data_IF_367081745849
#
_entry.id   IF_367081745849
#
_cell.length_a   1.000
_cell.length_b   1.000
_cell.length_c   1.000
_cell.angle_alpha   90.00
_cell.angle_beta   90.00
_cell.angle_gamma   90.00
#
_symmetry.space_group_name_H-M   'P 1'
#
loop_
_entity.id
_entity.type
_entity.pdbx_description
1 polymer ?
#
# COMPACT_ATOMS: atom_id res chain seq x y z
N UNK A 1 -2.04 2.72 -22.64
CA UNK A 1 -3.73 2.79 -21.96
C UNK A 1 -3.95 3.91 -20.84
N UNK A 2 -3.65 4.01 -20.17
CA UNK A 2 -4.43 4.78 -19.33
C UNK A 2 -4.85 5.78 -19.43
N UNK A 3 -3.18 6.58 -20.15
CA UNK A 3 -3.04 7.97 -20.34
C UNK A 3 -3.79 8.38 -22.17
N UNK A 4 -3.87 7.20 -22.81
CA UNK A 4 -4.73 7.61 -23.68
C UNK A 4 -5.77 7.45 -23.98
N UNK A 5 -6.43 7.09 -22.26
CA UNK A 5 -7.85 6.82 -22.51
C UNK A 5 -8.07 8.31 -21.21
N UNK A 6 -7.20 8.88 -21.14
CA UNK A 6 -7.16 10.13 -19.79
C UNK A 6 -7.87 9.82 -18.50
N UNK A 7 -7.30 8.45 -18.17
CA UNK A 7 -7.88 7.79 -17.07
C UNK A 7 -6.40 8.12 -16.06
N UNK A 8 -6.97 8.49 -15.01
CA UNK A 8 -5.52 9.22 -13.60
C UNK A 8 -5.71 7.62 -13.02
N UNK A 9 -4.57 7.40 -12.45
CA UNK A 9 -3.75 6.45 -11.90
C UNK A 9 -3.29 6.83 -10.45
N UNK A 10 -2.90 5.87 -9.36
CA UNK A 10 -2.23 5.98 -8.27
C UNK A 10 -1.28 4.49 -8.36
N UNK A 11 -0.09 5.12 -8.45
CA UNK A 11 1.11 3.96 -7.85
C UNK A 11 1.38 3.58 -6.76
N UNK A 12 1.00 3.07 -6.20
CA UNK A 12 2.03 2.70 -4.60
C UNK A 12 3.53 1.92 -4.55
N UNK A 13 4.68 2.63 -4.13
CA UNK A 13 6.32 2.07 -4.72
C UNK A 13 6.20 1.83 -3.33
N UNK A 14 7.05 0.49 -2.82
CA UNK A 14 7.83 0.23 -1.86
C UNK A 14 9.60 0.40 -2.56
N UNK A 15 9.50 1.41 -2.02
CA UNK A 15 10.95 2.59 -2.31
C UNK A 15 11.91 1.90 -2.32
N UNK A 16 12.47 1.16 -1.44
CA UNK A 16 13.64 0.37 -0.93
C UNK A 16 13.94 -0.81 -2.21
N UNK A 17 12.92 -1.02 -2.87
CA UNK A 17 13.20 -1.93 -3.78
C UNK A 17 13.11 -1.65 -5.46
N UNK A 18 12.82 -0.07 -5.38
CA UNK A 18 12.86 0.36 -6.88
C UNK A 18 14.48 0.47 -7.36
N UNK A 19 14.10 0.06 -9.00
CA UNK A 19 15.48 -0.38 -9.81
C UNK A 19 16.04 -1.80 -9.01
N UNK A 20 15.33 -2.33 -8.55
CA UNK A 20 15.39 -4.17 -7.82
C UNK A 20 14.31 -4.78 -8.39
N UNK A 21 14.34 -5.54 -7.61
CA UNK A 21 13.04 -7.02 -7.76
C UNK A 21 12.36 -7.07 -6.71
N UNK A 22 11.28 -7.72 -6.42
CA UNK A 22 10.42 -8.05 -5.73
C UNK A 22 11.08 -9.44 -4.12
N UNK A 23 11.78 -9.03 -3.92
CA UNK A 23 12.65 -9.83 -2.95
C UNK A 23 11.67 -10.04 -1.67
N UNK A 24 10.71 -9.01 -1.23
CA UNK A 24 9.63 -9.45 -0.53
C UNK A 24 8.75 -10.69 -0.42
N UNK A 25 8.71 -10.86 -1.82
CA UNK A 25 8.04 -12.01 -1.92
C UNK A 25 8.56 -13.49 -2.29
N UNK A 26 8.64 -14.66 -2.13
CA UNK A 26 9.18 -16.04 -2.41
C UNK A 26 8.82 -16.56 -3.40
N UNK A 27 10.15 -17.59 -3.58
CA UNK A 27 10.35 -18.54 -5.10
C UNK A 27 10.60 -17.37 -5.92
N UNK A 28 9.91 -18.02 -7.30
CA UNK A 28 9.87 -17.40 -8.69
C UNK A 28 9.31 -16.06 -8.63
N UNK A 29 8.50 -15.59 -7.68
CA UNK A 29 7.64 -13.83 -7.64
C UNK A 29 8.87 -13.07 -6.61
N UNK A 30 10.00 -13.61 -5.83
CA UNK A 30 10.88 -12.50 -5.46
C UNK A 30 12.17 -12.07 -6.70
N UNK A 31 12.34 -12.62 -7.80
CA UNK A 31 13.08 -11.90 -8.67
C UNK A 31 12.34 -11.32 -9.77
N UNK A 32 10.71 -10.29 -9.84
CA UNK A 32 10.16 -10.34 -10.52
C UNK A 32 10.88 -8.18 -10.50
N UNK A 33 11.06 -8.06 -11.85
CA UNK A 33 11.46 -6.90 -11.86
C UNK A 33 10.97 -5.73 -11.04
N UNK A 34 11.12 -4.84 -10.37
CA UNK A 34 10.67 -3.63 -10.27
C UNK A 34 10.94 -2.06 -11.13
N UNK A 35 9.96 -1.62 -10.96
CA UNK A 35 10.29 0.10 -11.95
C UNK A 35 11.42 0.59 -11.22
N UNK A 36 12.32 1.15 -12.57
CA UNK A 36 13.65 1.98 -11.89
C UNK A 36 12.87 3.30 -11.63
N UNK A 37 13.91 4.04 -10.83
CA UNK A 37 13.87 5.64 -10.61
C UNK A 37 13.26 6.36 -11.65
N UNK A 38 13.87 5.84 -12.74
CA UNK A 38 13.42 6.96 -14.17
C UNK A 38 12.03 6.73 -14.36
N UNK A 39 11.48 5.55 -14.32
CA UNK A 39 10.61 4.78 -14.86
C UNK A 39 8.96 5.21 -13.61
N UNK A 40 9.27 5.31 -12.53
CA UNK A 40 8.90 6.46 -11.41
C UNK A 40 8.37 7.54 -11.48
N UNK A 41 9.50 8.20 -11.74
CA UNK A 41 10.06 9.94 -12.24
C UNK A 41 9.28 10.14 -13.59
N UNK A 42 8.85 9.24 -14.46
CA UNK A 42 8.19 9.19 -15.55
C UNK A 42 7.18 9.25 -15.51
N UNK A 43 6.46 8.19 -14.66
CA UNK A 43 4.72 8.15 -14.35
C UNK A 43 4.33 9.70 -13.50
N UNK A 44 5.36 9.98 -12.56
CA UNK A 44 5.09 11.27 -12.09
C UNK A 44 4.89 12.62 -12.74
N UNK A 45 5.84 12.83 -14.23
CA UNK A 45 6.17 13.61 -14.82
C UNK A 45 4.62 13.16 -15.60
N UNK A 46 4.20 12.23 -16.43
CA UNK A 46 2.80 11.87 -16.87
C UNK A 46 1.19 12.44 -16.44
N UNK A 47 1.75 12.97 -14.77
CA UNK A 47 0.73 13.00 -14.09
C UNK A 47 -0.06 12.35 -13.28
N UNK A 48 0.27 11.13 -13.27
CA UNK A 48 0.31 10.06 -12.07
C UNK A 48 0.59 9.65 -10.73
N UNK A 49 -0.37 10.07 -9.97
CA UNK A 49 -0.17 10.11 -8.88
C UNK A 49 0.55 8.78 -8.30
N UNK A 50 1.74 9.34 -7.14
CA UNK A 50 3.00 8.60 -6.35
C UNK A 50 2.69 8.34 -5.32
N UNK A 51 2.09 7.26 -4.91
CA UNK A 51 2.13 6.79 -3.62
C UNK A 51 2.82 5.49 -2.60
N UNK A 52 2.94 6.19 -1.50
CA UNK A 52 3.93 4.95 -0.66
C UNK A 52 3.52 3.50 -0.03
N UNK A 53 4.51 2.68 -0.67
CA UNK A 53 3.85 1.11 0.25
C UNK A 53 4.88 0.69 1.23
N UNK A 54 5.59 1.77 1.75
CA UNK A 54 6.69 1.61 2.45
C UNK A 54 7.73 1.07 1.83
N UNK A 55 9.10 1.74 2.82
CA UNK A 55 10.76 1.10 2.19
C UNK A 55 10.52 -0.59 1.70
N UNK A 56 10.38 -1.01 3.28
CA UNK A 56 10.62 -2.47 3.04
C UNK A 56 9.89 -3.11 3.09
N UNK A 57 8.45 -2.67 2.61
CA UNK A 57 6.97 -3.66 2.62
C UNK A 57 7.00 -4.68 3.67
N UNK A 58 6.88 -3.43 4.80
CA UNK A 58 6.55 -4.34 6.28
C UNK A 58 5.13 -4.62 6.44
N UNK A 59 5.00 -5.75 6.85
CA UNK A 59 3.67 -6.04 7.52
C UNK A 59 2.99 -5.16 8.64
N UNK A 60 2.61 -3.83 8.35
CA UNK A 60 2.44 -2.93 9.57
C UNK A 60 1.41 -3.17 10.93
N UNK A 61 0.62 -4.31 10.56
CA UNK A 61 0.10 -4.85 11.80
C UNK A 61 0.43 -5.96 12.72
N UNK A 62 1.87 -6.16 12.45
CA UNK A 62 2.18 -7.28 13.50
C UNK A 62 3.79 -6.91 13.50
N UNK A 63 4.43 -5.64 12.89
CA UNK A 63 5.67 -5.12 13.09
C UNK A 63 5.27 -3.87 14.57
N UNK A 64 6.69 -3.06 15.18
CA UNK A 64 6.56 -2.53 16.05
C UNK A 64 6.19 -1.17 15.34
N UNK A 65 5.02 -0.01 16.66
CA UNK A 65 4.59 0.86 15.63
C UNK A 65 5.22 1.98 15.44
N UNK A 66 7.15 1.72 15.88
CA UNK A 66 7.90 2.75 15.74
C UNK A 66 8.93 2.93 14.35
N UNK A 67 8.51 1.00 14.11
CA UNK A 67 9.23 0.55 12.91
C UNK A 67 8.68 0.69 11.79
N UNK A 68 7.62 0.81 12.04
CA UNK A 68 6.43 1.14 10.81
C UNK A 68 6.58 2.38 10.53
N UNK A 69 6.91 3.81 11.63
CA UNK A 69 6.81 4.97 11.61
C UNK A 69 7.93 5.32 10.59
N UNK A 70 8.61 5.02 11.33
CA UNK A 70 10.60 5.21 10.53
C UNK A 70 10.49 4.51 9.41
N UNK A 71 9.85 3.25 8.74
CA UNK A 71 10.03 2.27 7.66
C UNK A 71 9.12 3.50 6.46
N UNK A 72 7.82 4.13 6.79
CA UNK A 72 6.59 4.65 6.42
C UNK A 72 7.69 6.09 6.14
N UNK A 73 8.41 6.68 6.97
CA UNK A 73 9.00 8.31 7.18
C UNK A 73 9.88 8.39 6.15
N UNK A 74 10.76 7.07 5.93
CA UNK A 74 11.86 6.71 4.89
C UNK A 74 11.02 6.65 3.73
N UNK A 75 10.34 6.05 3.20
CA UNK A 75 9.61 5.95 2.17
C UNK A 75 9.26 7.09 1.49
N UNK A 76 8.70 7.97 2.42
CA UNK A 76 8.06 9.08 1.98
C UNK A 76 9.07 10.14 1.43
N UNK A 77 10.18 10.20 2.75
CA UNK A 77 11.11 10.95 1.88
C UNK A 77 12.11 10.80 1.07
N UNK A 78 11.97 9.54 0.47
CA UNK A 78 12.82 9.08 -0.33
C UNK A 78 12.18 9.23 -1.99
N UNK A 79 10.72 9.04 -1.57
CA UNK A 79 9.95 9.11 -3.01
C UNK A 79 9.90 10.69 -3.39
N UNK A 80 9.98 11.69 -2.39
CA UNK A 80 9.58 12.88 -3.00
C UNK A 80 10.97 13.62 -3.09
N UNK A 81 12.22 13.05 -3.00
CA UNK A 81 13.36 13.43 -3.41
C UNK A 81 13.50 13.27 -4.51
N UNK A 82 13.16 11.93 -5.11
CA UNK A 82 13.14 11.57 -6.58
C UNK A 82 12.36 12.51 -7.14
N UNK A 83 10.43 12.29 -6.95
CA UNK A 83 9.88 13.12 -7.77
C UNK A 83 9.50 14.51 -7.62
N UNK A 84 10.08 14.93 -6.60
CA UNK A 84 10.20 16.79 -6.27
C UNK A 84 8.63 17.05 -6.39
N UNK A 85 7.85 16.43 -5.17
CA UNK A 85 6.72 16.84 -5.00
C UNK A 85 5.90 15.76 -3.56
N UNK A 86 5.48 16.58 -2.95
CA UNK A 86 4.97 15.81 -1.92
C UNK A 86 3.88 14.35 -2.03
N UNK A 87 4.33 13.65 -1.19
CA UNK A 87 3.59 12.15 -0.90
C UNK A 87 2.81 11.91 0.28
N UNK A 88 1.67 12.11 -0.29
CA UNK A 88 0.35 12.16 0.73
C UNK A 88 -0.40 10.76 0.67
N UNK A 89 -0.22 9.76 -0.15
CA UNK A 89 -0.92 8.60 0.27
C UNK A 89 -0.14 7.53 0.37
N UNK A 90 -0.61 6.40 1.40
CA UNK A 90 0.08 5.33 2.00
C UNK A 90 -0.75 4.28 1.23
N UNK A 91 -0.23 2.80 0.58
CA UNK A 91 -1.13 1.61 1.09
C UNK A 91 -0.47 0.61 2.03
N UNK A 92 -0.86 -0.31 3.07
CA UNK A 92 -0.21 -1.09 3.59
C UNK A 92 -0.29 -2.28 2.91
N UNK A 93 1.15 -2.52 3.25
CA UNK A 93 1.77 -3.79 2.92
C UNK A 93 0.69 -5.22 3.09
N UNK A 94 0.55 -6.11 2.38
CA UNK A 94 -0.28 -6.94 2.34
C UNK A 94 -1.91 -6.31 2.32
N UNK A 95 -2.09 -5.42 2.59
CA UNK A 95 -3.73 -4.60 3.06
C UNK A 95 -4.03 -4.37 4.09
N UNK A 96 -3.56 -5.24 5.48
CA UNK A 96 -3.30 -5.27 6.82
C UNK A 96 -3.08 -4.46 7.50
N UNK A 97 -3.49 -3.43 8.67
CA UNK A 97 -3.36 -2.39 9.47
C UNK A 97 -3.96 -2.90 10.62
N UNK A 98 -2.88 -2.16 11.95
CA UNK A 98 -4.18 -2.17 13.25
C UNK A 98 -4.26 -0.04 13.25
N UNK A 99 -4.79 -0.14 14.79
CA UNK A 99 -4.91 0.91 14.88
C UNK A 99 -3.61 1.72 15.26
N UNK A 100 -2.37 0.60 16.05
CA UNK A 100 -1.22 1.74 16.00
C UNK A 100 -0.66 1.93 14.53
N UNK A 101 -0.64 1.29 14.01
CA UNK A 101 -0.53 0.94 12.16
C UNK A 101 -0.53 2.64 11.95
N UNK A 102 -2.14 2.58 11.86
CA UNK A 102 -2.85 3.40 11.32
C UNK A 102 -1.99 5.04 11.76
N UNK A 103 -1.98 5.22 13.56
CA UNK A 103 -1.18 6.40 14.37
C UNK A 103 0.57 6.39 13.26
N UNK A 104 1.18 5.42 13.37
CA UNK A 104 2.16 5.85 12.77
C UNK A 104 2.16 6.16 11.04
N UNK A 105 1.54 5.57 10.14
CA UNK A 105 1.41 5.95 9.28
C UNK A 105 0.62 7.90 9.16
N UNK A 106 0.10 7.81 10.13
CA UNK A 106 -0.14 9.03 10.25
C UNK A 106 0.98 9.69 10.90
N UNK A 107 2.36 9.65 11.76
CA UNK A 107 3.03 10.29 11.88
C UNK A 107 4.08 10.76 11.18
N UNK A 108 4.20 9.41 10.30
CA UNK A 108 5.21 9.65 9.15
C UNK A 108 4.52 10.71 8.41
N UNK A 109 3.45 11.29 8.50
CA UNK A 109 2.98 12.81 7.83
C UNK A 109 2.29 12.48 6.48
N UNK A 110 1.73 11.10 6.14
CA UNK A 110 0.92 10.74 5.36
C UNK A 110 -0.24 11.42 5.40
N UNK A 111 -1.49 11.71 4.76
CA UNK A 111 -2.77 12.18 4.55
C UNK A 111 -4.13 11.02 3.91
N UNK A 112 -3.61 10.04 3.59
CA UNK A 112 -4.72 8.82 3.69
C UNK A 112 -3.51 7.34 3.59
N UNK A 113 -4.20 6.30 3.77
CA UNK A 113 -4.03 5.12 3.35
C UNK A 113 -5.00 3.90 3.22
N UNK A 114 -4.54 3.03 2.59
CA UNK A 114 -5.30 2.46 1.86
C UNK A 114 -5.08 1.06 2.23
N UNK A 115 -6.57 0.34 1.96
CA UNK A 115 -6.58 -1.33 2.49
C UNK A 115 -6.72 -2.37 2.09
N UNK A 116 -6.81 -3.62 2.33
CA UNK A 116 -7.53 -4.42 1.64
C UNK A 116 -8.81 -4.60 2.66
N UNK A 117 -10.48 -4.85 1.68
CA UNK A 117 -11.49 -4.71 2.48
C UNK A 117 -12.66 -5.13 1.66
N UNK A 118 -12.19 -6.12 -0.27
CA UNK A 118 -13.03 -5.48 -0.73
C UNK A 118 -14.54 -5.48 -0.74
N UNK A 119 -14.43 -3.70 -0.49
CA UNK A 119 -15.26 -2.74 -0.68
C UNK A 119 -15.27 -1.76 -1.39
N UNK A 120 -16.28 -1.24 -1.88
CA UNK A 120 -16.08 0.05 -2.61
C UNK A 120 -16.16 1.28 -1.69
N UNK A 121 -15.00 1.93 -1.89
CA UNK A 121 -14.99 2.90 -0.85
C UNK A 121 -15.91 4.28 -0.66
N UNK A 122 -16.19 4.44 0.27
CA UNK A 122 -17.30 5.42 0.48
C UNK A 122 -17.18 7.05 1.02
N UNK A 123 -17.33 8.05 0.72
CA UNK A 123 -17.14 8.97 1.47
C UNK A 123 -17.84 9.29 3.05
N UNK A 124 -16.81 9.25 4.40
CA UNK A 124 -16.95 9.05 5.52
C UNK A 124 -16.66 7.57 5.70
N UNK A 125 -15.66 7.02 4.73
CA UNK A 125 -14.94 5.68 5.36
C UNK A 125 -13.91 6.53 5.42
N UNK A 126 -13.20 5.71 6.93
CA UNK A 126 -11.97 5.90 7.97
C UNK A 126 -10.67 6.21 6.70
N UNK A 127 -10.35 7.30 6.51
CA UNK A 127 -9.20 7.60 5.40
C UNK A 127 -7.87 6.94 5.71
N UNK A 128 -7.66 6.48 6.76
CA UNK A 128 -6.56 5.75 7.36
C UNK A 128 -6.38 4.12 7.06
N UNK A 129 -7.45 3.65 6.64
CA UNK A 129 -7.92 2.31 5.87
C UNK A 129 -9.26 2.27 5.06
N UNK A 130 -8.66 3.26 3.72
CA UNK A 130 -9.54 3.66 2.87
C UNK A 130 -9.84 1.68 2.18
N UNK A 131 -10.81 0.82 2.05
CA UNK A 131 -11.03 -0.25 1.35
C UNK A 131 -10.98 -0.02 -0.05
N UNK A 132 -9.72 -1.29 -0.72
CA UNK A 132 -9.84 -1.23 -1.89
C UNK A 132 -10.65 -2.31 -2.70
N UNK A 133 -11.03 -2.53 -3.68
CA UNK A 133 -11.68 -3.98 -4.38
C UNK A 133 -10.30 -4.64 -5.02
N UNK A 134 -10.18 -5.55 -4.80
CA UNK A 134 -8.78 -6.27 -5.41
C UNK A 134 -10.03 -6.91 -7.00
N UNK A 135 -8.63 -6.90 -7.95
CA UNK A 135 -8.86 -7.33 -9.47
C UNK A 135 -8.06 -7.69 -9.94
N UNK A 136 -8.56 -9.44 -9.96
CA UNK A 136 -7.47 -10.27 -10.40
C UNK A 136 -7.18 -10.94 -11.96
N UNK A 137 -6.80 -11.84 -12.15
CA UNK A 137 -6.08 -11.85 -13.70
C UNK A 137 -7.20 -12.91 -14.43
N UNK A 138 -8.40 -13.48 -13.37
CA UNK A 138 -9.87 -13.89 -14.08
C UNK A 138 -10.66 -13.02 -13.57
N UNK A 139 -10.95 -12.04 -13.12
CA UNK A 139 -11.78 -10.28 -13.03
C UNK A 139 -12.11 -10.27 -14.30
N UNK A 140 -13.28 -10.26 -14.91
CA UNK A 140 -13.68 -10.08 -16.21
C UNK A 140 -14.83 -8.18 -15.88
N UNK A 141 -14.23 -7.64 -17.19
CA UNK A 141 -14.84 -6.63 -17.34
C UNK A 141 -16.81 -6.57 -17.07
N UNK A 142 -17.20 -7.58 -16.88
CA UNK A 142 -18.45 -7.20 -16.34
C UNK A 142 -18.57 -7.94 -14.78
N UNK A 143 -17.56 -8.32 -14.47
CA UNK A 143 -17.48 -9.04 -13.20
C UNK A 143 -16.57 -7.69 -12.17
N UNK A 144 -16.00 -6.51 -12.87
CA UNK A 144 -15.30 -5.12 -12.29
C UNK A 144 -16.17 -4.17 -12.10
N UNK A 145 -17.16 -4.28 -13.47
CA UNK A 145 -18.31 -2.80 -13.38
C UNK A 145 -19.27 -3.58 -12.29
N UNK A 146 -19.58 -4.86 -12.03
CA UNK A 146 -20.41 -4.96 -10.74
C UNK A 146 -20.15 -5.20 -9.59
N UNK A 147 -18.65 -4.93 -9.03
CA UNK A 147 -17.79 -4.80 -7.77
C UNK A 147 -17.44 -3.19 -7.95
N UNK A 148 -17.42 -2.14 -8.84
CA UNK A 148 -17.93 -1.18 -8.80
C UNK A 148 -19.07 -0.25 -8.45
N UNK A 149 -20.14 -1.35 -9.08
CA UNK A 149 -21.10 -0.62 -8.79
C UNK A 149 -22.26 -1.32 -7.38
N UNK A 150 -21.52 -2.17 -6.88
CA UNK A 150 -22.08 -2.56 -5.78
C UNK A 150 -22.08 -1.92 -4.30
N UNK A 151 -23.49 -1.70 -4.02
CA UNK A 151 -23.58 -0.70 -2.78
C UNK A 151 -24.05 -1.63 -1.41
N UNK A 152 -23.22 -2.11 -0.87
CA UNK A 152 -23.80 -2.63 0.43
C UNK A 152 -23.53 -2.19 1.64
N UNK A 153 -25.30 -2.55 2.13
CA UNK A 153 -25.79 -2.02 3.13
C UNK A 153 -24.66 -1.92 4.21
N UNK A 154 -25.18 -1.61 5.33
CA UNK A 154 -24.34 -1.79 6.68
C UNK A 154 -23.63 -2.55 7.70
N UNK A 155 -24.71 -3.75 7.52
CA UNK A 155 -24.60 -5.21 7.72
C UNK A 155 -22.96 -6.06 6.86
N UNK A 156 -23.07 -5.72 5.67
CA UNK A 156 -22.07 -6.16 4.92
C UNK A 156 -20.77 -5.63 5.05
N UNK A 157 -20.95 -3.92 5.50
CA UNK A 157 -19.68 -3.53 5.40
C UNK A 157 -18.95 -3.49 6.75
N UNK A 158 -19.65 -4.02 7.90
CA UNK A 158 -19.68 -4.50 9.23
C UNK A 158 -18.72 -5.35 9.26
N UNK A 159 -19.69 -6.76 8.83
CA UNK A 159 -19.32 -8.30 8.65
C UNK A 159 -17.55 -8.10 7.33
N UNK A 160 -17.56 -7.17 6.52
CA UNK A 160 -16.35 -7.10 5.80
C UNK A 160 -14.99 -6.37 6.64
N UNK A 161 -15.57 -5.26 7.67
CA UNK A 161 -14.08 -4.93 8.26
C UNK A 161 -14.21 -6.22 9.84
N UNK A 162 -15.06 -6.42 10.02
CA UNK A 162 -14.54 -7.74 11.05
C UNK A 162 -13.23 -8.94 10.64
N UNK A 163 -13.69 -9.97 9.31
CA UNK A 163 -12.37 -10.46 8.74
C UNK A 163 -11.45 -9.79 8.82
N UNK A 164 -11.24 -8.50 9.10
CA UNK A 164 -9.58 -8.38 9.00
C UNK A 164 -9.20 -8.66 10.30
N UNK A 165 -9.74 -8.29 11.70
CA UNK A 165 -9.49 -8.75 12.63
C UNK A 165 -8.67 -10.35 13.13
N UNK A 166 -9.68 -11.13 12.29
CA UNK A 166 -9.77 -12.64 12.44
C UNK A 166 -8.10 -12.84 11.41
N UNK A 167 -7.90 -11.83 10.59
CA UNK A 167 -6.45 -12.46 9.75
C UNK A 167 -5.46 -12.06 10.03
N UNK A 168 -5.73 -10.81 10.90
CA UNK A 168 -4.49 -10.46 12.10
C UNK A 168 -3.89 -11.29 12.93
N UNK A 169 -4.81 -11.87 13.49
CA UNK A 169 -4.44 -13.30 14.66
C UNK A 169 -3.98 -14.70 14.20
N UNK A 170 -4.56 -14.67 12.66
CA UNK A 170 -3.64 -16.17 12.01
C UNK A 170 -2.81 -15.55 11.37
N UNK A 171 -2.51 -14.58 11.12
CA UNK A 171 -0.94 -14.22 10.51
C UNK A 171 0.35 -13.99 11.87
N UNK A 172 0.11 -13.90 12.97
CA UNK A 172 0.66 -13.61 13.99
C UNK A 172 1.06 -14.94 14.24
N UNK A 173 0.64 -15.84 14.05
CA UNK A 173 0.94 -17.66 14.06
C UNK A 173 1.37 -17.32 13.27
N UNK A 174 1.45 -17.10 11.49
CA UNK A 174 2.49 -17.67 10.89
C UNK A 174 3.65 -17.26 10.92
N UNK A 175 4.12 -16.52 11.71
CA UNK A 175 5.79 -16.11 11.68
C UNK A 175 6.33 -15.09 10.64
N UNK A 176 5.58 -14.33 10.05
CA UNK A 176 5.81 -13.89 8.82
C UNK A 176 6.33 -12.28 9.83
N UNK A 177 7.90 -12.66 10.30
CA UNK A 177 8.83 -11.86 10.85
C UNK A 177 10.19 -11.10 9.83
N UNK A 178 10.96 -10.14 9.91
CA UNK A 178 10.75 -8.92 9.25
C UNK A 178 11.82 -9.80 8.54
N UNK A 179 11.94 -9.35 6.78
CA UNK A 179 13.00 -10.12 6.27
C UNK A 179 13.41 -8.39 6.25
N UNK A 180 14.90 -8.55 7.04
CA UNK A 180 15.94 -7.83 6.86
C UNK A 180 15.80 -6.14 7.62
N UNK A 181 16.25 -6.35 8.80
CA UNK A 181 16.34 -4.56 9.38
C UNK A 181 17.67 -4.33 9.37
N UNK A 182 18.01 -4.57 8.21
CA UNK A 182 19.51 -4.27 7.63
C UNK A 182 19.77 -2.75 6.64
N UNK A 183 18.57 -2.31 6.41
CA UNK A 183 18.48 -1.31 5.44
C UNK A 183 17.97 0.12 5.48
N UNK A 184 18.10 0.09 7.68
CA UNK A 184 17.60 1.45 7.65
C UNK A 184 18.71 2.23 8.59
N UNK A 185 19.91 1.69 7.99
CA UNK A 185 20.75 2.51 8.48
C UNK A 185 21.94 3.42 7.50
N UNK A 186 21.17 3.75 6.54
CA UNK A 186 21.24 4.76 5.29
C UNK A 186 20.04 5.93 5.45
N UNK A 187 19.48 5.90 6.11
CA UNK A 187 18.30 7.50 5.85
C UNK A 187 18.99 8.23 6.41
N UNK A 188 18.73 9.64 5.93
CA UNK A 188 19.67 11.12 6.22
C UNK A 188 18.23 11.43 7.58
N UNK A 189 18.83 12.22 8.21
CA UNK A 189 18.64 12.52 9.82
C UNK A 189 17.63 14.07 9.57
#
# INVERSE_FOLDING_TARGET
VLAQLGMNATLFVPSGYVGGCSEWLRGADAHRPMLSWNGVESLAHAGFEIGSHGHMHLAADVNPPELVELDARASRYELEDHIGRAVTSFAYPFGYHSAAAQRSVRAAGYRQACAVGELPARMGDNRWALPRLQVDNDTTPEALVAMIQWRPGPPARAWARSKQGVWRLGRRSVGWGPAEAGRLEGAPQ
#
